data_IF_753673955522
#
_entry.id   IF_753673955522
#
_cell.length_a   1.000
_cell.length_b   1.000
_cell.length_c   1.000
_cell.angle_alpha   90.00
_cell.angle_beta   90.00
_cell.angle_gamma   90.00
#
_symmetry.space_group_name_H-M   'P 1'
#
loop_
_entity.id
_entity.type
_entity.pdbx_description
1 polymer ?
#
# COMPACT_ATOMS: atom_id res chain seq x y z
N UNK A 1 2.60 -15.53 -8.99
CA UNK A 1 3.58 -14.73 -7.80
C UNK A 1 2.96 -13.77 -7.29
N UNK A 2 2.48 -13.93 -6.04
CA UNK A 2 1.71 -13.10 -5.28
C UNK A 2 2.26 -11.90 -4.83
N UNK A 3 1.60 -10.82 -5.91
CA UNK A 3 2.14 -9.39 -5.99
C UNK A 3 2.22 -7.98 -5.04
N UNK A 4 1.29 -8.76 -3.90
CA UNK A 4 1.35 -7.99 -2.90
C UNK A 4 2.58 -8.37 -1.81
N UNK A 5 3.13 -7.11 -1.50
CA UNK A 5 4.06 -7.24 -0.21
C UNK A 5 3.42 -7.83 1.29
N UNK A 6 2.35 -7.16 1.51
CA UNK A 6 1.80 -7.25 3.01
C UNK A 6 1.39 -8.93 2.65
N UNK A 7 0.92 -9.63 1.52
CA UNK A 7 0.72 -10.71 1.28
C UNK A 7 1.49 -11.86 1.81
N UNK A 8 2.73 -11.33 1.24
CA UNK A 8 4.17 -11.91 1.32
C UNK A 8 4.68 -12.22 2.34
N UNK A 9 5.13 -10.78 3.38
CA UNK A 9 5.58 -10.49 4.78
C UNK A 9 3.84 -11.48 5.52
N UNK A 10 2.78 -11.23 5.52
CA UNK A 10 2.06 -12.08 6.45
C UNK A 10 2.62 -13.69 6.11
N UNK A 11 2.35 -13.98 4.90
CA UNK A 11 2.44 -15.38 4.72
C UNK A 11 4.16 -16.29 5.13
N UNK A 12 4.79 -15.32 5.38
CA UNK A 12 6.34 -15.44 5.55
C UNK A 12 6.05 -15.64 6.93
N UNK A 13 5.60 -14.80 8.02
CA UNK A 13 5.43 -14.84 9.15
C UNK A 13 4.44 -15.69 9.77
N UNK A 14 3.38 -16.14 9.14
CA UNK A 14 3.03 -17.46 9.53
C UNK A 14 3.18 -18.29 8.98
N UNK A 15 3.83 -18.96 7.95
CA UNK A 15 4.57 -20.16 7.87
C UNK A 15 5.80 -20.21 8.92
N UNK A 16 6.21 -19.08 9.62
CA UNK A 16 7.37 -19.47 10.71
C UNK A 16 6.44 -19.97 12.30
N UNK A 17 5.22 -18.82 12.64
CA UNK A 17 4.61 -19.46 13.13
C UNK A 17 4.44 -20.58 13.36
N UNK A 18 3.82 -20.87 12.55
CA UNK A 18 3.10 -22.75 12.22
C UNK A 18 4.17 -23.34 12.55
N UNK A 19 5.25 -23.62 11.69
CA UNK A 19 6.06 -24.43 12.15
C UNK A 19 6.76 -24.37 13.47
N UNK A 20 6.79 -22.94 13.90
CA UNK A 20 7.32 -23.16 15.59
C UNK A 20 6.91 -24.05 16.06
N UNK A 21 4.92 -23.74 16.43
CA UNK A 21 4.22 -24.18 17.05
C UNK A 21 4.39 -25.56 16.45
N UNK A 22 4.53 -26.33 15.24
CA UNK A 22 4.45 -27.86 14.79
C UNK A 22 5.85 -28.37 15.63
N UNK A 23 6.74 -27.82 15.34
CA UNK A 23 8.44 -28.13 16.43
C UNK A 23 8.58 -28.47 17.63
N UNK A 24 7.38 -26.76 18.66
CA UNK A 24 7.41 -26.79 20.15
C UNK A 24 6.40 -27.77 20.79
N UNK A 25 5.29 -28.10 20.07
CA UNK A 25 4.32 -28.75 20.35
C UNK A 25 4.51 -30.16 20.69
N UNK A 26 5.22 -31.05 20.10
CA UNK A 26 5.86 -32.98 20.00
C UNK A 26 6.89 -32.48 21.28
N UNK A 27 7.79 -31.29 20.99
CA UNK A 27 8.81 -31.15 22.39
C UNK A 27 7.87 -31.11 23.95
N UNK A 28 7.03 -30.02 24.25
CA UNK A 28 6.37 -30.13 25.28
C UNK A 28 5.71 -31.22 25.49
N UNK A 29 4.51 -31.75 24.76
CA UNK A 29 4.37 -33.10 25.01
C UNK A 29 4.94 -34.48 25.26
N UNK A 30 6.33 -34.17 24.65
CA UNK A 30 7.38 -35.64 25.11
C UNK A 30 7.99 -35.00 26.69
N UNK A 31 8.19 -33.71 26.75
CA UNK A 31 8.78 -33.33 27.80
C UNK A 31 7.64 -33.78 29.42
N UNK A 32 6.67 -33.18 29.28
CA UNK A 32 5.78 -33.77 30.15
C UNK A 32 5.35 -35.06 30.42
N UNK A 33 5.45 -36.17 29.14
CA UNK A 33 5.38 -37.45 29.17
C UNK A 33 6.60 -38.27 30.18
N UNK A 34 8.10 -37.52 29.68
CA UNK A 34 8.51 -37.88 30.84
C UNK A 34 8.97 -37.78 31.79
N UNK A 35 8.38 -35.88 32.42
CA UNK A 35 8.18 -36.18 33.48
C UNK A 35 6.83 -36.35 34.59
N UNK A 36 5.46 -36.56 33.49
CA UNK A 36 4.81 -37.83 34.38
C UNK A 36 5.44 -39.06 34.38
N UNK A 37 6.33 -39.61 33.76
CA UNK A 37 6.86 -41.05 33.77
C UNK A 37 7.14 -41.43 35.19
N UNK A 38 8.23 -40.13 34.93
CA UNK A 38 9.69 -40.35 36.67
C UNK A 38 8.75 -39.88 38.14
N UNK A 39 7.54 -39.07 37.72
CA UNK A 39 6.23 -38.56 38.66
C UNK A 39 5.52 -39.80 39.21
N UNK A 40 5.47 -40.93 38.22
CA UNK A 40 5.36 -42.03 38.68
C UNK A 40 5.83 -43.27 39.34
N UNK A 41 6.91 -43.22 38.70
CA UNK A 41 8.31 -44.35 39.13
C UNK A 41 8.57 -43.71 40.81
N UNK A 42 8.47 -42.72 41.07
CA UNK A 42 8.71 -42.04 42.00
C UNK A 42 7.75 -42.54 43.29
N UNK A 43 6.30 -42.24 42.77
CA UNK A 43 5.24 -42.42 43.44
C UNK A 43 5.04 -43.98 43.75
N UNK A 44 5.62 -44.97 43.17
CA UNK A 44 5.49 -46.32 42.93
C UNK A 44 6.33 -46.66 44.19
N UNK A 45 7.94 -46.13 43.96
CA UNK A 45 8.71 -46.34 44.61
C UNK A 45 8.77 -46.35 46.39
N UNK A 46 7.63 -44.85 46.35
CA UNK A 46 7.04 -44.44 47.67
C UNK A 46 6.31 -46.30 48.17
N UNK A 47 5.45 -45.25 47.39
CA UNK A 47 4.29 -47.11 47.99
C UNK A 47 4.66 -48.60 48.39
N UNK A 48 5.74 -48.82 47.33
CA UNK A 48 6.44 -49.93 47.56
C UNK A 48 7.12 -50.00 48.92
N UNK A 49 7.91 -48.62 49.12
CA UNK A 49 8.57 -48.60 50.37
C UNK A 49 7.56 -48.36 51.70
N UNK A 50 6.99 -48.20 51.49
CA UNK A 50 5.31 -48.28 52.58
C UNK A 50 5.44 -49.58 53.02
N UNK A 51 5.12 -50.70 51.55
CA UNK A 51 5.11 -51.84 52.00
C UNK A 51 6.18 -52.80 52.94
N UNK A 52 6.78 -52.32 52.43
CA UNK A 52 8.64 -52.57 52.50
C UNK A 52 8.22 -52.70 54.20
N UNK A 53 8.25 -51.24 54.61
CA UNK A 53 7.73 -50.70 56.37
C UNK A 53 7.19 -51.82 56.88
N UNK A 54 6.03 -51.93 56.40
CA UNK A 54 5.05 -52.73 57.09
C UNK A 54 4.87 -53.62 57.03
N UNK A 55 5.85 -54.57 56.32
CA UNK A 55 6.30 -55.85 56.33
C UNK A 55 6.64 -56.47 57.88
N UNK A 56 6.55 -57.65 58.59
CA UNK A 56 6.67 -57.93 59.83
C UNK A 56 7.19 -59.33 59.65
N UNK A 57 8.47 -59.53 59.63
CA UNK A 57 9.00 -61.46 59.89
C UNK A 57 9.25 -61.99 60.98
N UNK A 58 8.55 -63.01 61.02
CA UNK A 58 8.27 -64.12 62.69
C UNK A 58 8.30 -65.28 61.77
N UNK A 59 9.41 -65.96 62.29
CA UNK A 59 9.31 -67.89 61.90
C UNK A 59 9.75 -67.91 60.62
N UNK A 60 10.70 -67.20 60.52
CA UNK A 60 10.79 -66.86 58.33
C UNK A 60 9.46 -66.67 57.54
N UNK A 61 8.78 -66.46 58.00
CA UNK A 61 7.68 -66.37 57.18
C UNK A 61 7.44 -64.71 57.32
N UNK A 62 6.71 -64.51 56.45
CA UNK A 62 7.09 -62.77 55.93
C UNK A 62 5.43 -62.94 56.30
N UNK A 63 4.95 -61.73 56.95
CA UNK A 63 3.53 -61.21 57.81
C UNK A 63 3.12 -60.09 57.29
N UNK A 64 2.30 -59.90 56.89
CA UNK A 64 1.52 -58.92 56.19
C UNK A 64 0.42 -57.91 57.61
N UNK A 65 0.34 -56.64 57.45
CA UNK A 65 -1.04 -56.40 58.64
C UNK A 65 -2.12 -56.58 57.25
N UNK A 66 -3.32 -56.91 58.10
CA UNK A 66 -4.97 -57.02 57.29
C UNK A 66 -5.26 -55.59 56.77
N UNK A 67 -4.56 -54.36 57.08
CA UNK A 67 -5.08 -53.29 56.69
C UNK A 67 -3.48 -52.26 56.45
N UNK A 68 -2.96 -52.24 55.17
CA UNK A 68 -1.49 -51.48 55.10
C UNK A 68 -1.73 -49.68 55.30
N UNK A 69 -0.56 -48.91 55.75
CA UNK A 69 -0.62 -47.77 55.69
C UNK A 69 -0.63 -47.27 54.18
N UNK A 70 -1.81 -46.61 54.53
CA UNK A 70 -1.83 -46.04 52.76
C UNK A 70 -3.12 -46.45 52.49
N UNK A 71 -4.33 -45.42 52.23
CA UNK A 71 -5.85 -45.80 52.33
C UNK A 71 -5.64 -46.87 50.77
N UNK A 72 -5.10 -46.42 49.31
CA UNK A 72 -5.43 -46.84 48.16
C UNK A 72 -4.75 -48.68 48.32
N UNK A 73 -4.12 -49.10 48.76
CA UNK A 73 -3.67 -50.50 48.93
C UNK A 73 -5.28 -51.37 49.74
N UNK A 74 -5.92 -50.62 50.49
CA UNK A 74 -7.15 -51.14 51.33
C UNK A 74 -8.19 -50.92 50.59
N UNK A 75 -8.57 -50.38 49.32
CA UNK A 75 -10.14 -50.27 48.74
C UNK A 75 -10.16 -50.98 48.03
N UNK A 76 -11.31 -51.66 47.67
CA UNK A 76 -11.30 -52.61 46.33
C UNK A 76 -11.66 -51.53 45.31
N UNK A 77 -11.13 -52.04 44.37
CA UNK A 77 -11.47 -51.28 43.09
C UNK A 77 -10.13 -49.97 42.53
N UNK A 78 -9.43 -49.72 43.83
CA UNK A 78 -8.51 -48.98 43.49
C UNK A 78 -7.13 -49.21 42.45
N UNK A 79 -6.60 -48.12 42.24
CA UNK A 79 -5.84 -48.15 40.81
C UNK A 79 -4.67 -48.49 41.03
N UNK A 80 -4.36 -48.73 42.41
CA UNK A 80 -3.05 -49.64 43.17
C UNK A 80 -2.82 -50.79 43.68
N UNK A 81 -2.14 -51.69 43.29
CA UNK A 81 -2.25 -52.88 43.51
C UNK A 81 -0.95 -53.57 43.98
N UNK A 82 -1.12 -54.22 44.64
CA UNK A 82 0.19 -54.77 45.15
C UNK A 82 0.49 -55.89 45.38
N UNK A 83 1.31 -56.54 44.87
CA UNK A 83 2.09 -57.94 45.50
C UNK A 83 3.01 -58.76 46.15
N UNK A 84 2.78 -59.56 46.23
CA UNK A 84 4.43 -59.91 46.77
C UNK A 84 4.76 -61.37 46.35
N UNK A 85 6.21 -61.53 45.97
CA UNK A 85 6.17 -62.70 45.10
C UNK A 85 7.76 -63.19 46.08
N UNK A 86 7.36 -64.92 46.34
CA UNK A 86 8.92 -65.38 46.73
C UNK A 86 9.87 -65.85 45.59
N UNK A 87 11.19 -66.06 46.27
CA UNK A 87 12.27 -66.05 44.63
C UNK A 87 11.78 -67.21 43.83
N UNK A 88 10.70 -67.84 43.81
CA UNK A 88 10.47 -69.24 43.04
C UNK A 88 9.44 -68.55 41.86
N UNK A 89 8.78 -67.26 42.21
CA UNK A 89 7.65 -66.64 41.46
C UNK A 89 6.59 -66.69 41.78
N UNK A 90 6.23 -67.55 43.07
CA UNK A 90 4.90 -67.84 43.66
C UNK A 90 4.63 -66.49 44.23
N UNK A 91 3.03 -66.01 44.26
CA UNK A 91 2.01 -65.22 45.29
C UNK A 91 2.27 -65.27 46.31
N UNK A 92 2.62 -65.03 47.41
CA UNK A 92 2.52 -64.70 48.97
C UNK A 92 1.79 -63.92 48.99
N UNK A 93 1.53 -62.86 48.76
CA UNK A 93 0.70 -62.02 49.29
C UNK A 93 0.01 -61.02 48.37
N UNK A 94 -1.15 -60.64 48.37
CA UNK A 94 -1.87 -59.40 47.67
C UNK A 94 -2.84 -58.41 48.34
N UNK A 95 -2.59 -57.15 48.24
CA UNK A 95 -3.71 -56.05 48.21
C UNK A 95 -4.60 -56.38 48.25
N UNK A 96 -6.20 -55.89 49.30
CA UNK A 96 -7.20 -56.12 49.10
C UNK A 96 -8.20 -55.09 47.85
N UNK A 97 -6.91 -54.25 47.38
CA UNK A 97 -7.42 -53.54 46.01
C UNK A 97 -7.68 -54.43 44.99
N UNK A 98 -6.29 -55.28 44.76
CA UNK A 98 -6.68 -56.38 43.92
C UNK A 98 -7.61 -57.27 43.79
N UNK A 99 -8.69 -57.40 44.23
CA UNK A 99 -10.32 -57.91 44.05
C UNK A 99 -10.83 -57.99 43.12
N UNK A 100 -10.61 -59.06 42.07
CA UNK A 100 -11.23 -58.61 40.31
C UNK A 100 -9.99 -58.34 39.25
N UNK A 101 -8.66 -58.70 39.77
CA UNK A 101 -7.82 -58.08 38.97
C UNK A 101 -6.76 -59.33 38.92
N UNK A 102 -6.49 -59.85 38.15
CA UNK A 102 -5.14 -60.83 37.83
C UNK A 102 -3.80 -60.51 37.00
N UNK A 103 -3.01 -59.83 37.47
CA UNK A 103 -2.12 -59.58 37.16
C UNK A 103 -0.95 -60.86 36.31
N UNK A 104 -0.74 -61.38 35.37
CA UNK A 104 0.93 -62.21 34.99
C UNK A 104 1.99 -61.44 34.69
N UNK A 105 2.17 -61.31 36.03
CA UNK A 105 3.68 -60.28 36.17
C UNK A 105 4.25 -61.59 36.65
N UNK A 106 5.50 -61.89 36.44
CA UNK A 106 6.61 -62.71 37.04
C UNK A 106 7.98 -61.93 37.32
N UNK A 107 8.19 -61.51 38.76
CA UNK A 107 9.52 -60.71 38.92
C UNK A 107 10.69 -61.77 38.31
N UNK A 108 11.69 -60.62 38.36
CA UNK A 108 12.95 -61.06 37.75
C UNK A 108 13.64 -60.87 38.96
N UNK A 109 14.60 -61.87 39.24
CA UNK A 109 15.44 -61.78 40.17
C UNK A 109 16.80 -61.65 39.88
N UNK A 110 17.43 -60.40 39.20
CA UNK A 110 18.35 -60.29 38.29
C UNK A 110 19.56 -59.25 39.18
N UNK A 111 18.91 -58.91 40.54
CA UNK A 111 20.09 -58.42 41.53
C UNK A 111 20.13 -57.02 41.23
N UNK A 112 19.69 -56.01 40.26
CA UNK A 112 19.53 -54.83 40.35
C UNK A 112 18.83 -54.00 41.36
N UNK A 113 18.11 -54.98 42.67
CA UNK A 113 17.62 -53.71 43.57
C UNK A 113 16.06 -53.40 43.33
N UNK A 114 15.96 -52.79 42.33
CA UNK A 114 14.32 -52.37 41.77
C UNK A 114 14.71 -52.04 40.31
N UNK A 115 13.65 -52.10 39.93
CA UNK A 115 13.29 -52.25 37.88
C UNK A 115 11.53 -51.47 38.51
N UNK A 116 11.64 -50.30 37.38
CA UNK A 116 10.51 -50.20 36.76
C UNK A 116 10.03 -50.06 34.98
N UNK A 117 9.12 -51.02 35.13
CA UNK A 117 8.77 -51.61 33.53
C UNK A 117 7.51 -51.37 33.29
N UNK A 118 7.21 -51.42 32.10
CA UNK A 118 5.96 -51.50 31.55
C UNK A 118 5.35 -52.89 31.08
N UNK A 119 4.49 -53.24 31.63
CA UNK A 119 4.08 -54.54 31.03
C UNK A 119 2.42 -54.54 30.27
N UNK A 120 2.94 -55.64 29.58
CA UNK A 120 0.92 -56.08 28.66
C UNK A 120 0.40 -57.14 29.11
N UNK A 121 -0.75 -56.74 29.62
CA UNK A 121 -1.69 -57.87 29.62
C UNK A 121 -2.27 -58.90 28.68
N UNK A 122 -2.64 -60.04 28.61
CA UNK A 122 -2.90 -60.62 27.97
C UNK A 122 -4.52 -60.02 26.80
N UNK A 123 -5.19 -59.55 28.07
CA UNK A 123 -6.72 -58.88 27.53
C UNK A 123 -5.81 -57.38 26.86
N UNK A 124 -4.91 -56.87 26.76
CA UNK A 124 -4.90 -55.81 25.79
C UNK A 124 -4.42 -54.91 27.10
N UNK A 125 -4.51 -55.20 27.90
CA UNK A 125 -4.20 -53.70 29.49
C UNK A 125 -2.95 -53.51 29.63
N UNK A 126 -2.41 -52.30 29.62
CA UNK A 126 -0.99 -52.29 29.69
C UNK A 126 -0.67 -51.81 31.57
N UNK A 127 0.14 -52.03 32.24
CA UNK A 127 0.21 -51.53 33.67
C UNK A 127 1.81 -51.02 33.70
N UNK A 128 2.01 -49.89 34.58
CA UNK A 128 2.96 -49.84 34.97
C UNK A 128 3.40 -50.40 35.91
N UNK A 129 4.45 -51.30 36.13
CA UNK A 129 5.19 -52.02 37.30
C UNK A 129 6.74 -51.41 38.05
N UNK A 130 6.27 -51.23 39.25
CA UNK A 130 7.90 -51.28 40.11
C UNK A 130 7.91 -52.51 41.14
N UNK A 131 8.90 -52.78 40.49
CA UNK A 131 9.58 -53.94 41.52
C UNK A 131 10.90 -53.77 42.44
N UNK A 132 10.90 -53.99 43.71
CA UNK A 132 11.39 -54.15 44.57
C UNK A 132 12.27 -55.52 45.09
N UNK A 133 13.70 -55.97 45.00
CA UNK A 133 13.95 -57.54 45.35
C UNK A 133 14.57 -57.03 47.02
N UNK A 134 13.92 -57.89 47.62
CA UNK A 134 14.45 -57.29 49.07
C UNK A 134 15.20 -58.75 49.76
N UNK A 135 16.49 -59.06 50.48
CA UNK A 135 16.86 -59.99 51.27
C UNK A 135 16.98 -59.77 52.37
N UNK A 136 16.35 -61.06 53.28
CA UNK A 136 16.22 -60.69 54.66
C UNK A 136 17.71 -61.06 55.48
N UNK A 137 17.96 -60.49 55.76
CA UNK A 137 18.89 -60.25 57.07
C UNK A 137 18.84 -60.73 58.17
N UNK A 138 18.61 -62.26 58.01
CA UNK A 138 18.32 -63.35 59.30
C UNK A 138 18.57 -64.86 58.96
N UNK A 139 19.03 -65.54 57.98
CA UNK A 139 19.78 -66.76 58.05
C UNK A 139 18.62 -67.50 57.12
N UNK A 140 18.40 -67.92 55.69
CA UNK A 140 17.94 -68.62 54.83
C UNK A 140 17.98 -67.57 53.94
N UNK A 141 17.98 -68.37 52.17
CA UNK A 141 17.45 -67.68 51.24
C UNK A 141 16.23 -67.02 50.57
N UNK A 142 15.89 -66.18 51.69
CA UNK A 142 14.45 -65.89 51.46
C UNK A 142 14.50 -64.52 50.51
N UNK A 143 14.31 -64.51 49.47
CA UNK A 143 14.38 -63.13 48.44
C UNK A 143 12.64 -62.78 48.36
N UNK A 144 12.04 -61.95 48.73
CA UNK A 144 10.58 -61.74 48.61
C UNK A 144 11.11 -60.39 47.44
N UNK A 145 10.11 -60.31 46.05
CA UNK A 145 9.61 -59.05 45.35
C UNK A 145 8.42 -58.38 46.11
N UNK A 146 8.82 -57.30 46.04
CA UNK A 146 7.61 -56.60 46.23
C UNK A 146 7.33 -55.61 45.42
N UNK A 147 6.09 -55.54 44.57
CA UNK A 147 5.37 -55.30 43.27
C UNK A 147 4.39 -54.15 43.88
N UNK A 148 4.35 -53.22 43.00
CA UNK A 148 3.60 -52.11 43.08
C UNK A 148 3.02 -52.09 41.67
N UNK A 149 1.57 -51.89 41.26
CA UNK A 149 1.49 -52.04 40.08
C UNK A 149 0.11 -51.30 39.92
N UNK A 150 0.36 -50.12 38.63
CA UNK A 150 -0.42 -49.17 38.43
C UNK A 150 -1.09 -49.37 36.92
N UNK A 151 -2.78 -49.56 36.53
CA UNK A 151 -3.13 -49.22 35.14
C UNK A 151 -2.75 -48.29 34.56
N UNK A 152 -2.15 -48.20 33.08
CA UNK A 152 -2.07 -47.16 32.67
C UNK A 152 -3.07 -46.03 31.59
N UNK A 153 -3.73 -47.06 32.29
CA UNK A 153 -5.02 -45.98 31.08
C UNK A 153 -5.85 -44.83 31.95
N UNK A 154 -4.81 -44.91 33.15
CA UNK A 154 -5.32 -43.25 34.05
C UNK A 154 -4.22 -42.52 33.54
N UNK A 155 -2.74 -42.94 32.64
CA UNK A 155 -2.04 -42.23 32.67
C UNK A 155 -2.53 -41.82 31.14
N UNK A 156 -3.02 -42.55 30.48
CA UNK A 156 -3.35 -42.06 28.74
C UNK A 156 -4.67 -41.43 28.98
N UNK A 157 -5.35 -41.34 30.04
CA UNK A 157 -6.62 -40.28 30.08
C UNK A 157 -6.11 -38.92 30.73
N UNK A 158 -5.53 -38.99 31.18
CA UNK A 158 -4.60 -37.58 31.63
C UNK A 158 -3.52 -36.72 30.85
N UNK A 159 -2.88 -37.59 29.83
CA UNK A 159 -1.98 -37.57 28.70
C UNK A 159 -3.35 -36.59 27.76
N UNK A 160 -4.15 -37.32 27.41
CA UNK A 160 -5.03 -36.97 26.05
C UNK A 160 -6.18 -35.68 26.87
N UNK A 161 -6.39 -35.61 27.84
CA UNK A 161 -6.94 -34.36 28.27
C UNK A 161 -5.84 -33.20 28.37
N UNK A 162 -4.97 -33.13 28.59
CA UNK A 162 -3.59 -32.01 28.63
C UNK A 162 -3.40 -31.86 26.74
N UNK A 163 -3.08 -32.88 26.32
CA UNK A 163 -2.86 -32.94 25.18
C UNK A 163 -4.26 -31.65 24.10
N UNK A 164 -5.34 -32.04 24.57
CA UNK A 164 -6.56 -31.38 24.58
C UNK A 164 -6.36 -29.86 24.72
N UNK A 165 -5.97 -29.58 25.90
CA UNK A 165 -5.72 -28.77 26.47
C UNK A 165 -4.86 -28.01 25.85
N UNK A 166 -3.93 -28.42 25.71
CA UNK A 166 -2.72 -27.93 24.83
C UNK A 166 -2.90 -27.18 23.23
N UNK A 167 -3.55 -28.26 22.72
CA UNK A 167 -3.77 -27.81 21.22
C UNK A 167 -4.71 -26.93 21.21
N UNK A 168 -5.92 -26.91 21.92
CA UNK A 168 -6.79 -25.88 22.11
C UNK A 168 -6.22 -24.21 22.72
N UNK A 169 -4.66 -24.28 23.64
CA UNK A 169 -4.35 -23.27 23.98
C UNK A 169 -3.52 -22.73 22.64
N UNK A 170 -2.50 -24.00 22.12
CA UNK A 170 -1.43 -23.58 21.37
C UNK A 170 -2.28 -22.97 20.10
N UNK A 171 -3.42 -23.46 19.44
CA UNK A 171 -4.74 -22.73 19.01
C UNK A 171 -4.84 -21.59 18.52
N UNK A 172 -5.40 -20.97 20.03
CA UNK A 172 -5.82 -20.00 20.47
C UNK A 172 -4.85 -18.80 20.51
N UNK A 173 -3.94 -19.23 21.11
CA UNK A 173 -2.28 -18.72 21.10
C UNK A 173 -1.96 -18.31 19.84
N UNK A 174 -2.10 -19.17 18.75
CA UNK A 174 -1.96 -19.11 17.27
C UNK A 174 -2.68 -17.95 16.63
N UNK A 175 -4.06 -17.98 16.39
CA UNK A 175 -4.88 -17.46 16.30
C UNK A 175 -4.75 -15.77 16.50
N UNK A 176 -4.45 -15.34 18.21
CA UNK A 176 -4.05 -14.42 18.18
C UNK A 176 -3.25 -13.46 17.62
N UNK A 177 -2.05 -14.29 17.92
CA UNK A 177 -0.59 -13.64 17.07
C UNK A 177 -0.82 -13.70 16.22
N UNK A 178 -1.11 -14.01 15.11
CA UNK A 178 -1.62 -13.90 13.50
C UNK A 178 -2.86 -12.79 13.71
N UNK A 179 -3.91 -12.79 14.49
CA UNK A 179 -4.70 -11.47 14.55
C UNK A 179 -3.45 -9.85 14.58
N UNK A 180 -2.48 -10.20 15.79
CA UNK A 180 -1.95 -9.31 16.37
C UNK A 180 -1.08 -8.64 14.54
N UNK A 181 -0.16 -9.68 14.73
CA UNK A 181 0.38 -9.35 13.20
C UNK A 181 0.02 -8.62 12.25
N UNK A 182 -1.51 -9.24 11.72
CA UNK A 182 -2.68 -8.70 10.60
C UNK A 182 -2.29 -7.28 11.05
N UNK A 183 -2.60 -7.11 12.38
CA UNK A 183 -3.12 -5.50 12.58
C UNK A 183 -2.01 -4.61 12.81
N UNK A 184 -0.65 -5.15 12.95
CA UNK A 184 0.01 -4.86 13.07
C UNK A 184 0.96 -3.81 11.69
N UNK A 185 0.56 -5.26 11.06
CA UNK A 185 1.51 -5.02 9.23
C UNK A 185 0.96 -4.24 8.80
N UNK A 186 -0.73 -3.89 9.26
CA UNK A 186 -1.98 -3.11 8.65
C UNK A 186 -1.81 -1.87 9.00
N UNK A 187 -1.37 -1.22 10.37
CA UNK A 187 -1.05 0.31 10.33
C UNK A 187 0.24 0.48 10.20
N UNK A 188 1.53 -0.40 9.99
CA UNK A 188 2.52 -0.18 9.43
C UNK A 188 2.33 0.33 8.20
N UNK A 189 1.71 -0.62 6.97
CA UNK A 189 1.40 -0.14 5.71
C UNK A 189 0.54 0.84 5.20
N UNK A 190 -0.04 1.13 6.22
CA UNK A 190 -0.83 2.63 5.88
C UNK A 190 -0.31 4.04 5.96
N UNK A 191 0.72 4.16 6.40
CA UNK A 191 1.64 5.05 6.84
C UNK A 191 2.25 5.07 5.00
N UNK A 192 2.53 4.40 4.42
CA UNK A 192 3.37 4.18 3.15
C UNK A 192 2.16 4.10 2.11
N UNK A 193 1.01 3.90 2.52
CA UNK A 193 -0.37 4.35 1.16
C UNK A 193 -0.56 6.05 1.76
N UNK A 194 -0.56 6.32 2.81
CA UNK A 194 -0.69 7.69 2.88
C UNK A 194 0.35 8.41 2.26
N UNK A 195 1.92 8.48 2.45
CA UNK A 195 3.13 9.10 1.67
C UNK A 195 2.67 8.79 0.06
N UNK A 196 2.45 7.71 -0.54
CA UNK A 196 1.89 7.66 -1.73
C UNK A 196 0.64 8.51 -2.32
N UNK A 197 -0.22 8.42 -1.48
CA UNK A 197 -1.47 9.36 -1.80
C UNK A 197 -0.78 11.10 -1.83
N UNK A 198 -0.30 10.86 -0.71
CA UNK A 198 0.31 12.43 -0.51
C UNK A 198 1.42 12.74 -2.10
N UNK A 199 2.20 12.02 -2.37
CA UNK A 199 3.03 11.99 -3.57
C UNK A 199 2.14 12.36 -5.38
N UNK A 200 1.02 11.53 -4.87
CA UNK A 200 -0.12 11.75 -6.05
C UNK A 200 -0.84 12.90 -6.12
N UNK A 201 -0.76 13.89 -4.92
CA UNK A 201 -1.45 14.95 -4.66
C UNK A 201 -0.63 15.75 -5.28
N UNK A 202 1.19 16.31 -4.68
CA UNK A 202 1.97 16.81 -5.25
C UNK A 202 1.81 16.61 -6.71
N UNK A 203 2.08 15.60 -7.02
CA UNK A 203 1.70 15.22 -9.09
C UNK A 203 0.76 15.75 -9.66
N UNK A 204 -0.72 15.81 -8.72
CA UNK A 204 -1.70 16.45 -9.66
C UNK A 204 -1.87 18.15 -8.99
N UNK A 205 -0.88 18.66 -8.18
CA UNK A 205 -0.78 20.40 -7.95
C UNK A 205 -1.64 20.54 -6.70
N UNK A 206 -1.98 19.57 -6.11
CA UNK A 206 -3.24 19.43 -4.99
C UNK A 206 -2.97 20.37 -4.08
N UNK A 207 -1.12 19.73 -3.46
CA UNK A 207 -0.29 20.11 -2.74
C UNK A 207 1.31 20.49 -3.23
N UNK A 208 1.89 21.25 -2.28
CA UNK A 208 3.19 21.59 -2.57
C UNK A 208 4.43 21.14 -2.14
N UNK A 209 4.44 20.28 -0.65
CA UNK A 209 5.40 19.60 -0.01
C UNK A 209 4.40 18.18 0.34
N UNK A 210 5.55 16.99 0.32
CA UNK A 210 4.97 15.82 1.85
C UNK A 210 5.23 16.48 2.95
N UNK A 211 4.10 15.73 3.89
CA UNK A 211 3.84 16.38 5.74
C UNK A 211 4.99 15.86 6.01
N UNK A 212 5.41 16.91 6.90
CA UNK A 212 6.78 16.52 8.04
C UNK A 212 5.60 15.20 9.18
N UNK A 213 4.57 15.15 9.16
CA UNK A 213 3.65 13.75 9.95
C UNK A 213 4.12 12.44 9.53
N UNK A 214 5.10 11.91 9.81
CA UNK A 214 5.50 10.30 8.78
C UNK A 214 6.35 9.86 10.11
N UNK A 215 6.30 8.50 10.26
CA UNK A 215 7.47 8.01 11.12
C UNK A 215 8.60 8.34 11.08
N UNK A 216 9.50 8.51 11.78
CA UNK A 216 10.98 8.60 11.92
C UNK A 216 12.19 7.50 10.72
N UNK A 217 11.23 6.51 10.44
CA UNK A 217 11.93 5.62 9.37
C UNK A 217 11.39 6.18 8.39
N UNK A 218 10.77 7.18 7.62
CA UNK A 218 10.23 7.80 6.76
C UNK A 218 10.29 8.77 6.47
N UNK A 219 11.10 10.21 7.43
CA UNK A 219 10.93 11.15 7.28
C UNK A 219 12.13 11.98 6.70
N UNK A 220 13.40 10.68 6.58
CA UNK A 220 14.64 10.92 5.45
C UNK A 220 14.33 10.86 4.56
N UNK A 221 13.62 10.25 3.83
CA UNK A 221 13.06 9.97 2.37
C UNK A 221 12.09 11.45 2.07
N UNK A 222 11.45 11.04 2.80
CA UNK A 222 10.31 12.43 2.82
C UNK A 222 10.98 13.80 2.51
N UNK A 223 11.99 14.14 3.27
CA UNK A 223 12.95 14.95 3.24
C UNK A 223 13.73 15.42 2.15
N UNK A 224 14.07 13.80 1.69
CA UNK A 224 14.89 13.97 0.36
C UNK A 224 13.86 14.21 -0.88
N UNK A 225 12.71 13.42 -0.84
CA UNK A 225 11.70 14.10 -2.23
C UNK A 225 11.42 15.45 -1.68
N UNK A 226 11.41 16.21 -0.77
CA UNK A 226 10.76 17.32 -0.25
C UNK A 226 12.31 18.15 -0.82
N UNK A 227 13.44 18.04 -0.78
CA UNK A 227 14.77 18.88 -1.63
C UNK A 227 14.45 18.28 -2.96
N UNK A 228 14.23 17.36 -3.60
CA UNK A 228 14.35 16.87 -5.01
C UNK A 228 12.95 18.21 -5.71
N UNK A 229 11.96 17.80 -5.17
CA UNK A 229 11.12 19.23 -5.48
C UNK A 229 11.03 20.41 -5.97
N UNK A 230 11.66 20.70 -4.82
CA UNK A 230 12.21 22.50 -4.48
C UNK A 230 13.18 22.74 -5.35
N UNK A 231 14.32 21.79 -5.81
CA UNK A 231 15.19 22.00 -7.09
C UNK A 231 14.78 22.12 -8.01
N UNK A 232 13.77 21.08 -8.48
CA UNK A 232 12.79 20.75 -9.82
C UNK A 232 12.15 22.06 -10.07
N UNK A 233 11.76 22.57 -8.94
CA UNK A 233 11.13 24.07 -9.14
C UNK A 233 11.42 25.13 -9.63
N UNK A 234 12.70 25.37 -8.64
CA UNK A 234 13.56 26.49 -8.45
C UNK A 234 14.38 26.25 -10.05
N UNK A 235 15.04 25.07 -10.54
CA UNK A 235 15.19 24.50 -11.88
C UNK A 235 14.48 25.32 -12.88
N UNK A 236 12.70 25.20 -12.88
CA UNK A 236 12.26 25.35 -13.67
C UNK A 236 12.10 26.84 -13.91
N UNK A 237 12.06 27.70 -12.73
CA UNK A 237 11.73 29.05 -12.73
C UNK A 237 13.27 29.91 -13.33
N UNK A 238 13.92 29.75 -12.55
CA UNK A 238 15.16 29.66 -13.35
C UNK A 238 15.31 29.37 -14.94
N UNK A 239 15.13 28.15 -15.58
CA UNK A 239 14.88 28.24 -17.13
C UNK A 239 13.41 29.14 -17.58
N UNK A 240 12.63 29.74 -16.84
CA UNK A 240 11.62 30.12 -17.63
C UNK A 240 12.49 32.05 -17.79
N UNK A 241 12.80 32.29 -16.60
CA UNK A 241 13.57 33.63 -16.33
C UNK A 241 15.01 33.74 -17.42
N UNK A 242 15.59 32.70 -17.62
CA UNK A 242 16.57 32.68 -18.73
C UNK A 242 15.88 32.88 -20.23
N UNK A 243 14.54 31.83 -20.03
CA UNK A 243 13.86 32.19 -21.43
C UNK A 243 13.74 33.44 -21.82
N UNK A 244 12.81 34.44 -21.05
CA UNK A 244 12.47 35.63 -21.03
C UNK A 244 13.42 36.74 -21.42
N UNK A 245 14.70 36.47 -20.66
CA UNK A 245 15.60 37.23 -20.57
C UNK A 245 16.28 37.43 -22.32
N UNK A 246 16.43 36.28 -22.73
CA UNK A 246 16.75 35.70 -24.24
C UNK A 246 15.48 36.27 -24.99
N UNK A 247 14.22 35.72 -24.81
CA UNK A 247 13.28 36.91 -25.51
C UNK A 247 13.86 38.21 -26.03
N UNK A 248 14.04 38.85 -24.77
CA UNK A 248 14.40 40.55 -24.61
C UNK A 248 15.29 41.05 -25.50
N UNK A 249 16.33 39.99 -25.39
CA UNK A 249 17.45 39.96 -25.60
C UNK A 249 17.86 39.67 -27.50
N UNK A 250 16.56 38.88 -27.92
CA UNK A 250 16.64 38.63 -28.89
C UNK A 250 15.31 39.76 -30.21
N UNK A 251 14.59 40.45 -29.45
CA UNK A 251 14.04 41.34 -29.53
C UNK A 251 14.13 42.51 -29.86
N UNK A 252 15.22 43.07 -29.65
CA UNK A 252 15.61 44.20 -29.48
C UNK A 252 16.98 44.39 -30.93
N UNK A 253 17.52 43.42 -30.96
CA UNK A 253 17.80 43.77 -32.18
C UNK A 253 16.83 43.24 -33.42
N UNK A 254 15.96 42.15 -33.35
CA UNK A 254 15.23 42.48 -34.78
C UNK A 254 14.65 43.94 -34.72
N UNK A 255 13.75 44.18 -33.37
CA UNK A 255 13.09 45.70 -34.21
C UNK A 255 14.23 46.49 -34.60
N UNK A 256 15.75 46.67 -34.37
CA UNK A 256 17.00 47.66 -34.74
C UNK A 256 16.74 47.34 -36.26
N UNK A 257 16.73 45.96 -36.77
CA UNK A 257 16.67 45.63 -38.07
C UNK A 257 15.50 46.12 -39.08
N UNK A 258 14.13 46.03 -38.07
CA UNK A 258 13.17 46.51 -38.95
C UNK A 258 13.04 48.19 -39.09
N UNK A 259 13.23 48.84 -38.56
CA UNK A 259 13.51 50.03 -38.17
C UNK A 259 14.35 50.47 -39.46
N UNK A 260 15.78 49.78 -39.54
CA UNK A 260 16.94 49.93 -40.49
C UNK A 260 16.18 49.83 -41.97
N UNK A 261 15.65 48.43 -42.29
CA UNK A 261 14.64 47.97 -43.06
C UNK A 261 13.61 48.86 -43.79
N UNK A 262 12.79 49.31 -42.83
CA UNK A 262 11.59 50.78 -43.29
C UNK A 262 12.51 51.23 -43.39
N UNK A 263 13.37 52.48 -43.62
CA UNK A 263 14.17 53.22 -43.59
C UNK A 263 14.66 53.52 -45.28
N UNK A 264 15.27 51.74 -45.50
CA UNK A 264 15.23 51.64 -46.65
C UNK A 264 14.32 51.85 -47.79
N UNK A 265 13.63 51.27 -47.32
CA UNK A 265 11.99 50.89 -48.14
C UNK A 265 11.35 52.73 -48.64
N UNK A 266 12.09 53.50 -47.81
CA UNK A 266 11.99 55.15 -48.12
C UNK A 266 12.33 55.43 -49.68
N UNK A 267 13.32 54.67 -49.61
CA UNK A 267 14.21 55.04 -51.26
C UNK A 267 13.40 54.10 -52.59
N UNK A 268 13.20 54.94 -53.23
CA UNK A 268 12.87 54.72 -54.68
C UNK A 268 13.75 53.36 -55.60
N UNK A 269 14.60 53.11 -55.00
CA UNK A 269 15.71 52.24 -55.80
C UNK A 269 16.15 51.00 -55.24
N UNK A 270 15.55 50.75 -53.85
CA UNK A 270 16.12 49.57 -53.09
C UNK A 270 14.59 49.03 -52.46
N UNK A 271 13.62 49.31 -53.05
CA UNK A 271 11.83 48.77 -52.26
C UNK A 271 11.89 47.57 -52.65
N UNK A 272 12.43 46.91 -53.59
CA UNK A 272 12.51 44.84 -53.34
C UNK A 272 13.36 44.30 -52.41
N UNK A 273 14.87 45.24 -52.13
CA UNK A 273 15.20 44.76 -51.32
C UNK A 273 15.41 44.81 -49.57
N UNK A 274 14.60 46.12 -49.26
CA UNK A 274 14.18 46.27 -48.42
C UNK A 274 12.90 45.51 -48.27
N UNK A 275 12.05 44.96 -48.73
CA UNK A 275 10.97 44.25 -48.57
C UNK A 275 11.24 42.71 -48.33
N UNK A 276 12.11 42.06 -49.11
CA UNK A 276 12.76 40.84 -48.50
C UNK A 276 13.48 40.91 -47.34
N UNK A 277 14.41 42.14 -46.90
CA UNK A 277 14.62 42.18 -45.62
C UNK A 277 13.87 41.94 -44.44
N UNK A 278 12.61 42.84 -44.75
CA UNK A 278 11.57 43.10 -43.92
C UNK A 278 11.04 41.56 -43.57
N UNK A 279 10.78 40.92 -44.66
CA UNK A 279 9.84 39.64 -44.64
C UNK A 279 11.22 38.48 -43.49
N UNK A 280 12.45 38.40 -43.84
CA UNK A 280 13.04 38.07 -43.23
C UNK A 280 12.99 37.90 -41.73
N UNK A 281 13.38 39.39 -41.15
CA UNK A 281 13.52 39.89 -40.35
C UNK A 281 11.86 39.17 -39.21
N UNK A 282 10.72 39.46 -40.12
CA UNK A 282 9.72 38.95 -39.56
C UNK A 282 9.40 37.71 -39.23
N UNK A 283 9.90 36.72 -40.43
CA UNK A 283 9.99 35.26 -40.17
C UNK A 283 11.29 35.06 -38.80
N UNK A 284 12.00 35.58 -38.64
CA UNK A 284 12.84 35.52 -37.55
C UNK A 284 12.68 36.08 -36.06
N UNK A 285 11.79 37.00 -36.21
CA UNK A 285 10.84 37.22 -35.04
C UNK A 285 9.65 36.27 -34.77
N UNK A 286 9.28 35.87 -35.38
CA UNK A 286 8.04 34.74 -35.61
C UNK A 286 8.34 33.38 -34.74
N UNK A 287 10.16 32.90 -35.86
CA UNK A 287 10.78 31.83 -35.26
C UNK A 287 10.59 31.82 -33.35
N UNK A 288 11.37 32.64 -32.99
CA UNK A 288 11.85 33.09 -31.93
C UNK A 288 10.76 33.24 -30.70
N UNK A 289 9.74 34.03 -31.22
CA UNK A 289 8.94 33.90 -30.33
C UNK A 289 7.79 32.78 -30.20
N UNK A 290 7.98 32.34 -30.90
CA UNK A 290 7.58 30.71 -31.15
C UNK A 290 8.62 29.35 -30.59
N UNK A 291 9.87 29.72 -30.42
CA UNK A 291 10.63 28.66 -29.85
C UNK A 291 10.64 28.85 -28.19
N UNK A 292 10.39 30.16 -28.06
CA UNK A 292 10.23 30.88 -26.44
C UNK A 292 9.27 30.71 -25.73
N UNK A 293 7.97 30.80 -26.99
CA UNK A 293 6.49 30.19 -25.96
C UNK A 293 6.10 28.72 -25.99
N UNK A 294 6.73 28.08 -26.97
CA UNK A 294 6.80 26.84 -26.84
C UNK A 294 7.76 26.12 -25.93
N UNK A 295 8.63 26.86 -25.55
CA UNK A 295 9.90 26.40 -24.64
C UNK A 295 9.16 26.54 -22.91
N UNK A 296 8.14 28.12 -22.48
CA UNK A 296 7.56 28.05 -21.71
C UNK A 296 6.57 27.73 -21.65
N UNK A 297 5.75 26.96 -22.78
CA UNK A 297 4.01 26.12 -22.44
C UNK A 297 4.61 24.26 -22.51
N UNK A 298 5.97 24.51 -22.74
CA UNK A 298 5.86 22.18 -22.66
C UNK A 298 6.06 22.17 -21.41
N UNK A 299 4.66 21.29 -20.95
CA UNK A 299 4.22 20.56 -20.21
C UNK A 299 5.12 20.98 -18.74
N UNK A 300 4.21 21.95 -17.75
CA UNK A 300 3.92 21.57 -16.74
C UNK A 300 3.01 19.96 -16.74
N UNK A 301 3.32 19.36 -16.51
CA UNK A 301 3.01 17.24 -16.60
C UNK A 301 3.02 17.16 -15.04
N UNK A 302 3.04 17.87 -14.13
CA UNK A 302 2.72 17.91 -13.07
C UNK A 302 1.56 18.85 -11.93
N UNK A 303 0.84 19.13 -12.87
CA UNK A 303 -0.32 20.19 -12.06
C UNK A 303 -1.39 20.36 -13.14
N UNK A 304 -2.54 19.47 -12.72
CA UNK A 304 -3.69 19.95 -13.11
C UNK A 304 -4.56 21.28 -12.70
N UNK A 305 -4.03 22.40 -13.60
CA UNK A 305 -4.88 23.70 -13.09
C UNK A 305 -6.51 23.41 -13.34
N UNK A 306 -7.33 23.83 -12.78
CA UNK A 306 -8.33 24.13 -13.00
C UNK A 306 -8.84 25.63 -12.58
N UNK A 307 -8.88 26.62 -14.05
CA UNK A 307 -9.00 28.04 -13.81
C UNK A 307 -10.84 28.58 -13.80
N UNK A 308 -11.29 29.44 -13.31
CA UNK A 308 -12.72 29.55 -13.41
C UNK A 308 -12.70 30.77 -14.58
N UNK A 309 -13.11 30.12 -15.72
CA UNK A 309 -13.36 30.82 -16.98
C UNK A 309 -14.23 32.17 -16.72
N UNK A 310 -15.14 32.61 -16.47
CA UNK A 310 -15.87 33.65 -16.20
C UNK A 310 -15.05 34.43 -15.46
N UNK A 311 -14.52 34.48 -14.16
CA UNK A 311 -13.58 35.60 -14.16
C UNK A 311 -12.71 36.41 -15.21
N UNK A 312 -11.92 35.36 -15.52
CA UNK A 312 -10.67 35.25 -17.08
C UNK A 312 -11.65 36.50 -18.29
N UNK A 313 -12.45 36.18 -18.23
CA UNK A 313 -13.29 36.31 -19.48
C UNK A 313 -14.00 37.83 -19.67
N UNK A 314 -14.30 38.25 -18.29
CA UNK A 314 -14.87 39.57 -17.73
C UNK A 314 -14.02 40.13 -17.28
N UNK A 315 -12.65 40.18 -16.71
CA UNK A 315 -11.30 40.89 -16.74
C UNK A 315 -10.78 41.28 -18.25
N UNK A 316 -10.70 39.96 -19.41
CA UNK A 316 -10.58 40.62 -20.21
C UNK A 316 -11.44 41.67 -21.23
N UNK A 317 -12.76 41.36 -21.04
CA UNK A 317 -13.35 42.10 -21.62
C UNK A 317 -13.27 43.43 -21.16
N UNK A 318 -13.38 43.65 -20.17
CA UNK A 318 -13.53 45.04 -19.19
C UNK A 318 -12.29 45.76 -19.57
N UNK A 319 -11.24 45.02 -20.07
CA UNK A 319 -9.97 45.59 -20.60
C UNK A 319 -10.05 45.96 -21.79
N UNK A 320 -10.35 45.14 -22.67
CA UNK A 320 -10.72 45.45 -24.33
C UNK A 320 -12.13 46.68 -24.49
N UNK A 321 -12.78 46.97 -23.93
CA UNK A 321 -13.64 47.93 -23.40
C UNK A 321 -13.21 48.95 -23.69
N UNK A 322 -12.15 49.11 -22.43
CA UNK A 322 -11.71 50.78 -22.53
C UNK A 322 -10.35 50.53 -23.68
N UNK A 323 -10.00 49.44 -24.57
CA UNK A 323 -9.22 50.03 -25.83
C UNK A 323 -9.95 50.30 -26.95
N UNK A 324 -10.98 49.61 -27.12
CA UNK A 324 -11.94 49.92 -28.10
C UNK A 324 -13.20 50.79 -28.10
N UNK A 325 -13.09 51.65 -27.26
CA UNK A 325 -14.15 52.50 -26.25
C UNK A 325 -15.08 53.32 -27.58
N UNK A 326 -14.36 53.55 -28.55
CA UNK A 326 -15.19 54.55 -29.58
C UNK A 326 -16.10 53.52 -30.12
N UNK A 327 -15.55 51.93 -30.18
CA UNK A 327 -16.31 50.91 -31.28
C UNK A 327 -17.97 50.96 -30.35
N UNK A 328 -18.22 51.14 -29.13
CA UNK A 328 -18.84 50.57 -28.20
C UNK A 328 -19.42 49.36 -28.36
N UNK A 329 -18.30 48.41 -28.08
CA UNK A 329 -18.38 46.72 -28.58
C UNK A 329 -19.60 46.79 -27.31
N UNK A 330 -21.16 45.65 -27.31
CA UNK A 330 -21.41 45.19 -26.21
C UNK A 330 -21.02 43.77 -26.29
N UNK A 331 -20.66 43.56 -25.27
CA UNK A 331 -20.31 41.83 -25.29
C UNK A 331 -21.38 40.98 -24.46
N UNK A 332 -21.48 39.90 -24.51
CA UNK A 332 -22.44 39.04 -24.24
C UNK A 332 -21.72 38.06 -23.80
N UNK A 333 -22.13 37.21 -22.26
CA UNK A 333 -21.16 36.39 -21.36
C UNK A 333 -22.16 35.65 -21.10
N UNK A 334 -22.57 34.55 -22.07
CA UNK A 334 -23.27 32.92 -21.92
C UNK A 334 -22.33 31.81 -20.95
N UNK A 335 -22.15 32.16 -19.87
CA UNK A 335 -20.95 31.33 -18.89
C UNK A 335 -21.99 31.16 -17.65
N UNK A 336 -22.07 29.44 -17.25
CA UNK A 336 -22.31 28.76 -15.94
C UNK A 336 -21.42 29.50 -14.90
N UNK A 337 -22.09 29.92 -13.85
CA UNK A 337 -21.96 30.00 -12.97
C UNK A 337 -20.56 29.62 -12.43
N UNK A 338 -20.35 27.96 -12.64
CA UNK A 338 -19.62 27.49 -12.09
C UNK A 338 -18.43 26.29 -13.33
N UNK A 339 -18.02 27.38 -14.24
CA UNK A 339 -17.41 26.56 -15.64
C UNK A 339 -15.93 26.71 -15.64
N UNK A 340 -15.64 25.44 -15.35
CA UNK A 340 -13.75 25.63 -15.13
C UNK A 340 -12.97 24.87 -16.63
N UNK A 341 -11.83 25.38 -16.22
CA UNK A 341 -11.50 24.73 -17.89
C UNK A 341 -10.14 23.70 -17.59
N UNK A 342 -9.37 22.73 -17.73
CA UNK A 342 -8.31 22.36 -17.54
C UNK A 342 -6.98 23.10 -18.17
N UNK A 343 -6.66 24.07 -17.87
CA UNK A 343 -5.38 25.02 -18.69
C UNK A 343 -5.04 26.03 -17.22
N UNK A 344 -3.36 26.06 -17.34
CA UNK A 344 -2.99 27.19 -16.59
C UNK A 344 -3.42 28.39 -17.03
N UNK A 345 -3.68 29.48 -15.89
CA UNK A 345 -4.05 30.67 -15.96
C UNK A 345 -3.37 31.67 -16.69
N UNK A 346 -1.98 31.77 -17.25
CA UNK A 346 -1.42 32.03 -18.05
C UNK A 346 -1.87 32.01 -19.82
N UNK A 347 -1.88 30.41 -19.88
CA UNK A 347 -2.32 29.90 -21.06
C UNK A 347 -3.69 30.18 -21.64
N UNK A 348 -4.47 29.55 -20.35
CA UNK A 348 -6.17 30.71 -20.61
C UNK A 348 -6.32 32.25 -21.02
N UNK A 349 -5.30 32.97 -20.55
CA UNK A 349 -5.11 34.32 -20.87
C UNK A 349 -4.33 35.00 -21.85
N UNK A 350 -3.87 34.12 -22.40
CA UNK A 350 -2.76 34.45 -23.60
C UNK A 350 -3.99 33.67 -24.76
N UNK A 351 -4.60 32.52 -25.06
CA UNK A 351 -5.42 31.90 -25.93
C UNK A 351 -6.82 32.98 -25.75
N UNK A 352 -7.56 33.70 -24.79
CA UNK A 352 -8.77 34.13 -25.08
C UNK A 352 -8.18 35.89 -25.03
N UNK A 353 -7.01 36.18 -24.89
CA UNK A 353 -6.89 37.59 -24.98
C UNK A 353 -6.54 37.63 -26.43
N UNK A 354 -5.84 36.30 -27.53
CA UNK A 354 -5.75 36.55 -28.96
C UNK A 354 -7.28 36.72 -29.59
N UNK A 355 -8.14 35.64 -28.80
CA UNK A 355 -9.23 35.49 -29.72
C UNK A 355 -10.08 36.82 -29.15
N UNK A 356 -10.33 37.46 -28.39
CA UNK A 356 -11.09 38.44 -27.64
C UNK A 356 -10.57 39.94 -28.66
N UNK A 357 -9.07 40.28 -28.27
CA UNK A 357 -8.67 41.23 -29.26
C UNK A 357 -8.85 40.78 -30.67
N UNK A 358 -8.81 40.20 -30.94
CA UNK A 358 -9.28 39.65 -32.57
C UNK A 358 -10.84 39.74 -32.93
N UNK A 359 -11.83 39.37 -32.08
CA UNK A 359 -13.25 40.20 -32.22
C UNK A 359 -13.54 40.88 -31.93
N UNK A 360 -13.08 41.92 -30.90
CA UNK A 360 -13.11 43.49 -30.83
C UNK A 360 -12.65 44.01 -31.93
N UNK A 361 -11.57 43.74 -32.38
CA UNK A 361 -11.12 44.25 -33.34
C UNK A 361 -11.87 44.27 -35.21
N UNK A 362 -12.63 43.21 -35.43
CA UNK A 362 -13.21 42.79 -36.13
C UNK A 362 -14.68 42.94 -36.29
N UNK A 363 -15.58 42.89 -35.00
CA UNK A 363 -16.18 43.11 -34.98
C UNK A 363 -17.06 44.41 -35.39
N UNK A 364 -18.85 44.46 -35.63
CA UNK A 364 -19.19 46.04 -36.23
C UNK A 364 -19.48 46.40 -34.56
N UNK A 365 -20.40 45.81 -33.59
CA UNK A 365 -20.84 46.37 -32.79
C UNK A 365 -20.93 44.76 -31.61
N UNK A 366 -21.15 43.62 -31.48
CA UNK A 366 -21.39 42.54 -30.86
C UNK A 366 -20.21 41.39 -30.90
N UNK A 367 -19.89 40.57 -29.66
CA UNK A 367 -19.38 39.95 -29.25
C UNK A 367 -19.66 38.74 -28.44
N UNK A 368 -19.94 38.20 -28.64
CA UNK A 368 -20.32 36.49 -27.63
C UNK A 368 -19.32 35.34 -27.38
N UNK A 369 -19.10 35.36 -26.16
CA UNK A 369 -18.35 34.11 -25.43
C UNK A 369 -19.49 33.25 -24.93
N UNK A 370 -19.77 32.14 -25.52
CA UNK A 370 -20.29 31.28 -24.49
C UNK A 370 -19.78 29.85 -24.34
N UNK A 371 -19.81 28.95 -23.06
CA UNK A 371 -19.62 27.94 -22.66
C UNK A 371 -20.42 26.65 -22.80
N UNK A 372 -20.39 25.71 -23.21
CA UNK A 372 -21.33 24.59 -22.90
C UNK A 372 -20.72 23.23 -22.68
N UNK A 373 -21.42 22.49 -21.76
CA UNK A 373 -20.84 21.16 -21.33
C UNK A 373 -21.92 20.13 -22.05
N UNK A 374 -21.37 19.17 -22.96
CA UNK A 374 -21.39 18.18 -23.61
C UNK A 374 -21.39 16.70 -23.40
N UNK A 375 -21.68 15.56 -22.98
CA UNK A 375 -21.47 14.26 -23.31
C UNK A 375 -20.24 14.03 -23.80
N UNK A 376 -19.81 14.45 -24.68
CA UNK A 376 -18.90 14.50 -26.07
C UNK A 376 -17.83 15.47 -25.48
N UNK A 377 -17.48 16.08 -24.65
CA UNK A 377 -16.59 17.08 -24.21
C UNK A 377 -17.16 18.30 -23.69
N UNK A 378 -16.09 19.82 -23.73
CA UNK A 378 -16.69 20.83 -23.21
C UNK A 378 -16.16 21.67 -24.49
N UNK A 379 -16.80 22.79 -24.72
CA UNK A 379 -17.12 23.62 -26.02
C UNK A 379 -17.24 24.74 -25.80
N UNK A 380 -16.37 25.61 -25.71
CA UNK A 380 -16.03 27.08 -25.61
C UNK A 380 -15.75 27.80 -26.93
N UNK A 381 -16.54 29.05 -27.18
CA UNK A 381 -17.33 29.65 -28.62
C UNK A 381 -16.78 30.98 -28.06
N UNK A 382 -16.28 31.85 -28.96
CA UNK A 382 -15.79 33.60 -29.03
C UNK A 382 -16.49 33.48 -30.28
N UNK A 383 -17.16 34.25 -31.02
CA UNK A 383 -18.21 35.24 -31.32
C UNK A 383 -18.34 36.48 -31.94
N UNK A 384 -18.26 37.00 -33.34
CA UNK A 384 -18.52 38.58 -33.58
C UNK A 384 -19.40 38.47 -34.60
N UNK A 385 -19.65 39.51 -34.72
CA UNK A 385 -21.06 40.10 -36.22
C UNK A 385 -19.89 40.77 -36.73
N UNK A 386 -18.95 40.83 -37.35
CA UNK A 386 -17.66 41.42 -38.10
C UNK A 386 -18.02 40.84 -39.54
N UNK A 387 -17.12 41.00 -40.43
CA UNK A 387 -17.12 40.64 -41.94
C UNK A 387 -16.94 38.69 -42.17
N UNK A 388 -16.67 38.27 -40.86
CA UNK A 388 -16.69 36.85 -41.08
C UNK A 388 -15.05 36.36 -41.49
N UNK A 389 -15.17 34.99 -42.31
CA UNK A 389 -14.11 34.48 -42.62
C UNK A 389 -14.37 33.52 -43.85
N UNK A 390 -14.18 33.70 -45.20
CA UNK A 390 -14.79 32.51 -46.52
C UNK A 390 -14.43 31.33 -46.13
N UNK A 391 -15.21 30.45 -46.29
CA UNK A 391 -14.72 29.00 -46.24
C UNK A 391 -13.17 28.65 -46.50
N UNK A 392 -12.80 29.13 -47.98
CA UNK A 392 -11.51 28.81 -48.36
C UNK A 392 -10.78 29.21 -47.87
N UNK A 393 -10.67 30.11 -47.07
CA UNK A 393 -9.70 31.26 -45.77
C UNK A 393 -9.31 30.27 -44.46
N UNK A 394 -10.69 30.01 -44.18
CA UNK A 394 -10.75 29.52 -42.72
C UNK A 394 -9.11 28.30 -42.21
N UNK A 395 -8.83 27.74 -43.41
CA UNK A 395 -8.18 26.71 -43.24
C UNK A 395 -6.67 27.60 -42.95
N UNK A 396 -6.52 28.61 -43.87
CA UNK A 396 -5.17 28.96 -44.09
C UNK A 396 -4.60 30.38 -42.77
N UNK A 397 -5.82 30.83 -42.47
CA UNK A 397 -5.79 31.93 -41.54
C UNK A 397 -5.62 31.30 -39.83
N UNK A 398 -5.41 29.51 -39.63
CA UNK A 398 -4.78 29.20 -38.62
C UNK A 398 -3.47 28.72 -38.73
N UNK A 399 -3.42 28.77 -40.24
CA UNK A 399 -1.97 28.15 -40.68
C UNK A 399 -0.06 29.61 -39.98
N UNK A 400 0.20 29.31 -39.75
CA UNK A 400 1.46 30.52 -39.83
C UNK A 400 1.67 31.47 -40.71
N UNK A 401 1.71 32.92 -40.10
CA UNK A 401 2.44 33.79 -40.49
C UNK A 401 1.57 34.38 -42.25
N UNK A 402 0.11 33.91 -41.91
CA UNK A 402 -0.91 33.54 -43.35
C UNK A 402 -2.04 34.77 -42.94
N UNK A 403 -1.87 36.03 -43.32
CA UNK A 403 -3.11 37.32 -43.16
C UNK A 403 -4.09 37.23 -44.64
N UNK A 404 -5.15 37.36 -44.12
CA UNK A 404 -6.08 37.87 -45.00
C UNK A 404 -6.14 39.36 -45.61
N UNK A 405 -5.93 40.03 -44.90
CA UNK A 405 -5.95 41.88 -44.87
C UNK A 405 -4.10 42.47 -44.84
N UNK A 406 -3.43 42.94 -46.11
CA UNK A 406 -2.19 43.39 -46.11
C UNK A 406 -2.49 44.75 -45.82
N UNK A 407 -3.25 45.10 -45.61
CA UNK A 407 -3.53 46.77 -45.13
C UNK A 407 -3.75 47.36 -43.64
N UNK A 408 -3.82 46.45 -42.82
CA UNK A 408 -3.85 47.09 -41.25
C UNK A 408 -2.41 46.63 -40.51
N UNK A 409 -2.30 47.58 -39.39
CA UNK A 409 -1.29 47.26 -38.38
C UNK A 409 -1.44 45.86 -37.31
N UNK A 410 -0.56 44.96 -37.67
CA UNK A 410 -1.21 43.43 -36.88
C UNK A 410 -0.06 42.50 -37.08
N UNK A 411 0.58 41.87 -36.05
CA UNK A 411 1.66 40.86 -36.49
C UNK A 411 1.36 39.45 -36.61
N UNK A 412 0.10 39.34 -36.73
CA UNK A 412 -0.63 38.08 -37.46
C UNK A 412 -0.62 36.68 -36.90
N UNK A 413 0.38 37.02 -35.74
CA UNK A 413 0.54 35.61 -34.76
C UNK A 413 -0.39 35.42 -34.15
N UNK A 414 -1.40 36.37 -33.25
CA UNK A 414 -2.29 35.44 -32.50
C UNK A 414 -2.95 34.30 -32.65
N UNK A 415 -3.61 33.85 -33.58
CA UNK A 415 -3.93 32.96 -33.85
C UNK A 415 -3.37 31.79 -33.99
N UNK A 416 -2.27 31.86 -34.91
CA UNK A 416 -1.37 30.49 -35.03
C UNK A 416 -0.70 29.39 -33.15
N UNK A 417 -0.06 30.88 -32.50
CA UNK A 417 -0.19 30.76 -30.94
C UNK A 417 -1.87 30.31 -30.31
N UNK A 418 -3.08 30.67 -30.00
CA UNK A 418 -4.00 30.11 -30.04
C UNK A 418 -4.34 28.68 -30.46
N UNK A 419 -3.89 28.20 -31.84
CA UNK A 419 -4.09 26.91 -32.11
C UNK A 419 -2.76 26.04 -31.21
N UNK A 420 -1.64 26.45 -31.42
CA UNK A 420 -0.38 26.00 -30.61
C UNK A 420 -0.43 25.80 -29.38
N UNK A 421 -1.11 26.64 -28.44
CA UNK A 421 -1.90 26.36 -27.21
C UNK A 421 -3.23 25.26 -27.25
N UNK A 422 -4.28 25.22 -27.39
CA UNK A 422 -5.41 24.75 -27.47
C UNK A 422 -4.87 22.92 -28.03
N UNK A 423 -3.82 22.88 -29.00
CA UNK A 423 -3.31 21.54 -29.25
C UNK A 423 -2.41 21.14 -28.30
N UNK A 424 -1.92 21.82 -27.52
CA UNK A 424 -0.89 21.21 -26.57
C UNK A 424 -1.70 20.95 -25.24
N UNK A 425 -2.77 21.40 -25.03
CA UNK A 425 -4.11 20.77 -23.92
C UNK A 425 -5.00 19.73 -24.72
N UNK A 426 -4.46 19.42 -25.83
CA UNK A 426 -5.31 18.26 -26.38
C UNK A 426 -6.82 18.32 -26.50
N UNK A 427 -7.05 19.52 -27.26
CA UNK A 427 -8.17 20.42 -27.70
C UNK A 427 -8.51 20.73 -29.11
N UNK A 428 -9.02 20.79 -29.85
CA UNK A 428 -9.32 21.33 -31.18
C UNK A 428 -9.83 22.74 -31.45
N UNK A 429 -9.11 23.09 -32.03
CA UNK A 429 -9.80 24.50 -32.84
C UNK A 429 -10.78 24.50 -33.86
N UNK A 430 -11.83 24.65 -34.16
CA UNK A 430 -12.41 25.03 -35.37
C UNK A 430 -12.93 26.35 -35.49
N UNK A 431 -13.36 26.80 -36.78
CA UNK A 431 -13.85 28.39 -37.06
C UNK A 431 -14.82 28.27 -38.51
N UNK A 432 -15.71 29.08 -37.51
CA UNK A 432 -17.28 28.55 -38.84
C UNK A 432 -17.73 30.11 -38.76
N UNK A 433 -19.14 29.87 -39.15
CA UNK A 433 -20.11 31.15 -39.19
C UNK A 433 -20.68 31.33 -37.92
N UNK A 434 -20.78 32.65 -37.08
CA UNK A 434 -21.74 33.04 -36.10
C UNK A 434 -23.09 33.62 -36.47
N UNK A 435 -23.72 33.09 -35.86
CA UNK A 435 -25.02 33.59 -36.22
C UNK A 435 -25.43 34.87 -35.39
N UNK A 436 -24.08 35.72 -35.20
CA UNK A 436 -24.04 37.08 -35.26
C UNK A 436 -24.00 37.93 -36.71
N UNK A 437 -23.18 37.00 -37.46
CA UNK A 437 -23.04 37.37 -39.28
C UNK A 437 -21.47 37.46 -39.08
N UNK A 438 -20.88 37.24 -38.32
CA UNK A 438 -19.07 37.33 -38.22
C UNK A 438 -18.78 35.79 -38.12
N UNK A 439 -17.43 35.83 -37.68
CA UNK A 439 -17.16 34.59 -37.19
C UNK A 439 -16.81 33.45 -35.53
N UNK A 440 -17.37 32.81 -35.86
CA UNK A 440 -17.51 31.53 -34.50
C UNK A 440 -15.76 31.07 -34.77
N UNK A 441 -15.60 31.15 -33.51
CA UNK A 441 -14.12 30.26 -32.87
C UNK A 441 -14.49 29.21 -31.74
N UNK A 442 -15.01 28.18 -31.96
CA UNK A 442 -14.94 26.83 -31.51
C UNK A 442 -14.05 26.26 -30.34
N UNK A 443 -13.49 25.70 -29.34
CA UNK A 443 -12.99 25.51 -28.93
C UNK A 443 -13.34 24.12 -28.27
N UNK A 444 -12.94 22.70 -28.64
CA UNK A 444 -13.66 21.73 -28.09
C UNK A 444 -12.78 20.72 -27.28
N UNK A 445 -12.92 21.07 -25.58
CA UNK A 445 -11.93 20.08 -24.97
C UNK A 445 -12.43 18.47 -25.16
N UNK A 446 -11.85 17.71 -25.59
CA UNK A 446 -11.89 16.11 -24.98
C UNK A 446 -12.61 15.94 -23.96
N UNK A 447 -12.98 14.78 -23.48
CA UNK A 447 -13.56 14.08 -22.62
C UNK A 447 -12.60 13.43 -22.18
N UNK A 448 -11.61 13.65 -20.87
CA UNK A 448 -11.23 13.48 -19.98
C UNK A 448 -11.19 12.05 -19.38
#
# INVERSE_FOLDING_TARGET
>A
MIRSLRLRLMLGAATLAVIFMLLMLPALQGAFSLALRGAIEQRLASDVTTMISAARVENDHLLMPSVLPGEQFNLPGSRLLGYIYNRQGQMVWRSLSTEGENIDYRPQYDGQGSEFTKIKEINGDEYFVYDVEIRLLGGRNAAFSIVAVQPLRGYQETIDGLRRKLYLGFGAALAVLLGLLWMGLTWGLRALRGLSQELDQVESGVRDSLSEEHPSELLRLTDSLNRLLRSEREQRIRYRDSLDDLAHSLKTPLAVLQGVSENIAKRPEDVEQAWVLQSQIERMSQQIGYQLQRASLRKSGLVRHHVMLRPVVESLCNTLDKVYRDKQVKATLDLPEHCQVHMEEGALLEMLGNLLENAYRLCLSEVRVSFTRSTTGDELCVEDDGPGVPQSQRARILERGERLDRQNPGQGIGLAVVKDIIESYGAQLTLGDSPLGGAAFRIHFLAQ
#
